data_IF_829029244141
#
_entry.id   IF_829029244141
#
_cell.length_a   1.000
_cell.length_b   1.000
_cell.length_c   1.000
_cell.angle_alpha   90.00
_cell.angle_beta   90.00
_cell.angle_gamma   90.00
#
_symmetry.space_group_name_H-M   'P 1'
#
loop_
_entity.id
_entity.type
_entity.pdbx_description
1 polymer ?
#
# COMPACT_ATOMS: atom_id res chain seq x y z
N UNK A 1 8.03 -27.51 -5.90
CA UNK A 1 6.55 -27.47 -4.71
C UNK A 1 6.57 -26.04 -4.75
N UNK A 2 5.53 -25.66 -5.25
CA UNK A 2 5.43 -23.87 -5.45
C UNK A 2 4.08 -23.46 -3.85
N UNK A 3 5.68 -22.77 -3.33
CA UNK A 3 4.92 -22.01 -2.21
C UNK A 3 4.01 -21.38 -2.37
N UNK A 4 2.76 -21.33 -2.41
CA UNK A 4 1.39 -20.82 -2.06
C UNK A 4 1.56 -19.57 -1.11
N UNK A 5 2.01 -18.35 -1.83
CA UNK A 5 2.08 -17.65 -0.57
C UNK A 5 0.40 -17.17 0.65
N UNK A 6 0.61 -18.04 1.46
CA UNK A 6 -0.91 -17.75 1.97
C UNK A 6 -1.34 -16.44 1.96
N UNK A 7 -1.80 -16.25 0.96
CA UNK A 7 -3.03 -14.84 1.13
C UNK A 7 -3.72 -14.48 2.00
N UNK A 8 -3.36 -13.60 3.03
CA UNK A 8 -4.22 -13.17 4.11
C UNK A 8 -5.39 -12.29 3.49
N UNK A 9 -6.23 -12.90 3.27
CA UNK A 9 -7.38 -12.27 2.86
C UNK A 9 -7.82 -11.14 3.12
N UNK A 10 -8.14 -11.22 4.69
CA UNK A 10 -8.36 -10.24 5.51
C UNK A 10 -7.83 -8.88 5.17
N UNK A 11 -6.24 -9.03 4.50
CA UNK A 11 -5.28 -7.52 4.61
C UNK A 11 -5.56 -7.30 3.24
N UNK A 12 -6.06 -7.81 2.74
CA UNK A 12 -6.27 -7.44 1.02
C UNK A 12 -7.76 -6.94 1.31
N UNK A 13 -8.55 -7.01 1.66
CA UNK A 13 -10.21 -6.51 1.92
C UNK A 13 -9.53 -5.24 2.56
N UNK A 14 -8.69 -5.13 3.59
CA UNK A 14 -8.55 -3.51 4.70
C UNK A 14 -8.01 -2.98 3.41
N UNK A 15 -6.83 -3.26 2.57
CA UNK A 15 -6.25 -2.48 1.41
C UNK A 15 -7.05 -1.84 0.17
N UNK A 16 -8.44 -3.34 0.36
CA UNK A 16 -9.43 -2.15 -0.98
C UNK A 16 -10.25 -1.67 -0.28
N UNK A 17 -10.76 -1.80 0.99
CA UNK A 17 -11.62 -0.55 1.50
C UNK A 17 -10.81 0.62 1.71
N UNK A 18 -9.32 0.82 1.84
CA UNK A 18 -8.60 1.92 1.76
C UNK A 18 -8.50 2.83 0.95
N UNK A 19 -8.17 1.73 -0.42
CA UNK A 19 -8.18 2.53 -1.49
C UNK A 19 -9.41 3.37 -1.92
N UNK A 20 -10.58 2.51 -1.92
CA UNK A 20 -11.50 2.95 -2.12
C UNK A 20 -12.10 4.45 -1.38
N UNK A 21 -11.85 4.57 -0.04
CA UNK A 21 -11.66 5.94 0.55
C UNK A 21 -11.14 6.65 0.31
N UNK A 22 -10.31 6.67 -0.17
CA UNK A 22 -8.91 7.47 -1.05
C UNK A 22 -9.61 7.92 -1.79
N UNK A 23 -10.14 6.57 -2.78
CA UNK A 23 -10.37 7.55 -4.22
C UNK A 23 -11.50 8.34 -4.39
N UNK A 24 -12.69 7.94 -3.48
CA UNK A 24 -14.05 8.70 -2.91
C UNK A 24 -13.33 9.84 -2.42
N UNK A 25 -12.54 10.44 -1.46
CA UNK A 25 -12.27 11.67 -1.57
C UNK A 25 -11.27 12.10 -2.03
N UNK A 26 -10.76 11.47 -2.86
CA UNK A 26 -10.30 12.53 -4.48
C UNK A 26 -11.30 12.85 -5.09
N UNK A 27 -12.25 12.02 -5.93
CA UNK A 27 -13.46 12.37 -6.48
C UNK A 27 -14.05 13.14 -5.58
N UNK A 28 -14.24 13.79 -4.74
CA UNK A 28 -14.84 14.84 -3.50
C UNK A 28 -13.65 15.85 -4.06
N UNK A 29 -12.87 16.23 -4.14
CA UNK A 29 -12.42 17.18 -4.50
C UNK A 29 -12.39 17.69 -6.37
N UNK A 30 -12.30 16.51 -6.77
CA UNK A 30 -12.41 16.76 -8.32
C UNK A 30 -14.13 17.18 -8.46
N UNK A 31 -14.62 16.80 -8.25
CA UNK A 31 -15.97 17.05 -8.45
C UNK A 31 -17.01 18.15 -7.78
N UNK A 32 -16.43 18.72 -6.79
CA UNK A 32 -16.57 19.75 -5.74
C UNK A 32 -15.70 20.29 -5.16
N UNK A 33 -15.10 20.91 -5.89
CA UNK A 33 -13.73 21.72 -5.37
C UNK A 33 -13.74 23.01 -4.30
N UNK A 34 -15.11 23.40 -4.55
CA UNK A 34 -15.34 24.60 -4.14
C UNK A 34 -16.51 24.67 -2.72
N UNK A 35 -17.01 23.00 -2.91
CA UNK A 35 -17.73 22.64 -1.46
C UNK A 35 -17.33 23.10 -0.30
N UNK A 36 -18.15 23.87 0.97
CA UNK A 36 -17.23 24.20 2.35
C UNK A 36 -18.40 22.77 2.76
N UNK A 37 -18.91 22.24 2.26
CA UNK A 37 -19.86 21.41 3.34
C UNK A 37 -18.96 19.98 4.60
N UNK A 38 -19.40 20.29 5.36
CA UNK A 38 -19.06 19.86 6.49
C UNK A 38 -19.11 17.94 6.11
N UNK A 39 -20.21 17.60 5.69
CA UNK A 39 -19.95 16.11 5.12
C UNK A 39 -18.64 15.90 3.84
N UNK A 40 -18.34 17.07 3.04
CA UNK A 40 -17.41 16.95 2.21
C UNK A 40 -16.11 16.67 2.82
N UNK A 41 -15.95 17.62 3.82
CA UNK A 41 -14.37 17.64 4.80
C UNK A 41 -14.47 16.47 5.74
N UNK A 42 -15.67 16.06 5.87
CA UNK A 42 -15.48 14.49 6.61
C UNK A 42 -14.82 13.60 5.45
N UNK A 43 -15.43 13.08 4.38
CA UNK A 43 -15.35 12.05 3.70
C UNK A 43 -13.63 12.80 2.77
N UNK A 44 -13.44 13.92 2.83
CA UNK A 44 -12.02 14.36 2.50
C UNK A 44 -10.99 13.47 3.97
N UNK A 45 -11.14 13.90 5.09
CA UNK A 45 -10.80 13.37 6.65
C UNK A 45 -10.51 11.74 6.75
N UNK A 46 -11.93 11.00 5.97
CA UNK A 46 -11.58 9.57 5.67
C UNK A 46 -10.95 9.22 4.67
N UNK A 47 -10.57 10.32 3.53
CA UNK A 47 -9.48 9.88 2.88
C UNK A 47 -8.11 9.89 3.14
N UNK A 48 -7.68 11.03 3.73
CA UNK A 48 -6.58 10.90 4.47
C UNK A 48 -5.93 9.82 5.51
N UNK A 49 -6.85 9.00 5.86
CA UNK A 49 -7.15 7.74 7.13
C UNK A 49 -6.86 6.57 5.89
N UNK A 50 -7.46 6.76 5.33
CA UNK A 50 -7.20 5.57 4.20
C UNK A 50 -5.60 5.15 3.44
N UNK A 51 -5.26 6.95 3.13
CA UNK A 51 -3.95 6.84 2.76
C UNK A 51 -3.32 5.89 3.90
N UNK A 52 -3.05 6.26 5.07
CA UNK A 52 -2.38 6.01 6.53
C UNK A 52 -2.34 4.62 6.42
N UNK A 53 -3.87 3.90 6.38
CA UNK A 53 -3.87 2.49 6.55
C UNK A 53 -3.28 2.14 5.36
N UNK A 54 -3.53 2.43 4.24
CA UNK A 54 -2.94 1.54 3.18
C UNK A 54 -1.68 1.51 2.72
N UNK A 55 -1.05 2.42 3.22
CA UNK A 55 0.75 2.76 3.29
C UNK A 55 1.16 1.67 4.86
N UNK A 56 0.57 1.93 5.82
CA UNK A 56 0.96 0.75 7.06
C UNK A 56 0.96 -0.41 6.45
N UNK A 57 -0.24 -0.50 6.47
CA UNK A 57 -0.61 -2.49 5.83
C UNK A 57 -0.02 -2.96 4.58
N UNK A 58 0.49 -2.47 4.07
CA UNK A 58 1.88 -2.07 2.21
C UNK A 58 3.04 -2.35 2.93
N UNK A 59 3.46 -1.93 3.86
CA UNK A 59 4.68 -1.46 4.51
C UNK A 59 4.90 -2.87 5.54
N UNK A 60 3.52 -3.42 6.28
CA UNK A 60 4.02 -4.87 6.96
C UNK A 60 4.09 -5.92 6.02
N UNK A 61 3.56 -5.82 4.79
CA UNK A 61 3.66 -6.91 4.15
C UNK A 61 5.16 -6.84 3.34
N UNK A 62 5.51 -6.04 3.36
CA UNK A 62 6.92 -6.09 2.64
C UNK A 62 7.90 -6.08 3.31
N UNK A 63 7.69 -5.48 4.50
CA UNK A 63 8.95 -5.46 6.15
C UNK A 63 8.73 -7.07 6.05
N UNK A 64 7.58 -8.02 6.60
CA UNK A 64 7.41 -9.09 6.95
C UNK A 64 8.00 -10.02 5.79
N UNK A 65 8.15 -9.90 4.38
CA UNK A 65 9.37 -10.47 3.66
C UNK A 65 10.74 -10.20 3.53
N UNK A 66 10.99 -8.61 3.87
CA UNK A 66 12.11 -8.45 4.33
C UNK A 66 12.71 -9.30 5.26
N UNK A 67 12.17 -9.46 6.95
CA UNK A 67 12.24 -9.67 7.37
C UNK A 67 12.68 -11.07 7.29
N UNK A 68 11.96 -11.56 7.26
CA UNK A 68 11.81 -13.28 6.88
C UNK A 68 13.26 -13.84 5.97
N UNK A 69 13.86 -12.60 4.88
CA UNK A 69 14.94 -12.85 3.85
C UNK A 69 16.24 -12.36 4.98
N UNK A 70 15.91 -11.58 6.17
CA UNK A 70 16.95 -10.98 6.44
C UNK A 70 17.53 -12.30 7.95
N UNK A 71 16.62 -13.00 8.11
CA UNK A 71 16.81 -14.54 9.20
C UNK A 71 17.10 -15.50 9.00
N UNK A 72 17.25 -15.96 7.00
CA UNK A 72 17.82 -16.84 6.63
C UNK A 72 19.43 -15.93 6.55
N UNK A 73 20.34 -17.13 6.79
CA UNK A 73 22.01 -16.74 6.99
C UNK A 73 22.68 -16.15 5.96
N UNK A 74 22.03 -16.17 4.89
CA UNK A 74 22.28 -15.43 3.58
C UNK A 74 22.22 -14.03 3.59
N UNK A 75 22.55 -13.46 4.50
CA UNK A 75 21.94 -11.74 5.16
C UNK A 75 23.14 -11.06 4.42
N UNK A 76 23.32 -11.14 3.05
CA UNK A 76 24.33 -10.00 2.29
C UNK A 76 23.26 -8.63 1.96
N UNK A 77 23.85 -7.15 2.11
CA UNK A 77 23.45 -5.93 1.73
C UNK A 77 22.71 -6.02 0.08
N UNK A 78 23.39 -6.63 -0.58
CA UNK A 78 23.38 -6.86 -1.90
C UNK A 78 21.72 -7.70 -2.28
N UNK A 79 21.36 -8.72 -1.12
CA UNK A 79 20.26 -9.11 -1.13
C UNK A 79 18.98 -8.41 -1.03
N UNK A 80 19.41 -7.40 -0.45
CA UNK A 80 18.08 -6.24 0.45
C UNK A 80 17.94 -5.17 -1.03
N UNK A 81 19.33 -4.73 -1.59
CA UNK A 81 19.60 -3.85 -2.57
C UNK A 81 18.39 -4.85 -3.77
N UNK A 82 18.94 -5.65 -4.23
CA UNK A 82 18.07 -6.07 -5.20
C UNK A 82 16.47 -6.83 -5.33
N UNK A 83 16.57 -7.09 -3.43
CA UNK A 83 15.12 -6.61 -3.11
C UNK A 83 13.99 -5.56 -3.84
N UNK A 84 14.56 -4.83 -3.66
CA UNK A 84 13.91 -3.07 -3.86
C UNK A 84 14.29 -2.76 -5.14
N UNK A 85 15.53 -3.21 -6.19
CA UNK A 85 15.39 -3.13 -7.38
C UNK A 85 14.27 -3.44 -8.21
N UNK A 86 14.23 -4.76 -7.68
CA UNK A 86 12.69 -5.67 -8.71
C UNK A 86 11.48 -4.89 -7.99
N UNK A 87 11.69 -4.52 -6.90
CA UNK A 87 10.44 -4.08 -6.49
C UNK A 87 9.95 -2.27 -7.35
N UNK A 88 11.09 -1.66 -7.34
CA UNK A 88 11.28 -0.93 -8.17
C UNK A 88 11.17 -1.00 -9.97
N UNK A 89 11.68 -1.66 -10.59
CA UNK A 89 11.68 -2.25 -11.77
C UNK A 89 9.75 -2.74 -12.39
N UNK A 90 9.41 -3.27 -11.06
CA UNK A 90 7.83 -3.38 -11.28
C UNK A 90 6.79 -1.82 -11.57
N UNK A 91 7.34 -1.03 -10.58
CA UNK A 91 6.91 0.41 -11.37
C UNK A 91 7.25 1.32 -11.93
N UNK A 92 8.38 1.01 -12.20
CA UNK A 92 8.86 1.79 -13.81
C UNK A 92 8.40 0.77 -15.32
N UNK A 93 8.20 1.86 -15.79
CA UNK A 93 7.41 1.73 -17.02
C UNK A 93 8.71 1.08 -17.92
N UNK A 94 8.38 0.49 -18.78
CA UNK A 94 9.26 -0.78 -19.93
C UNK A 94 9.58 0.41 -20.94
N UNK A 95 9.60 1.90 -21.05
CA UNK A 95 9.96 2.43 -22.70
C UNK A 95 11.33 2.27 -22.95
#
# INVERSE_FOLDING_TARGET
MSSQSQRIFGLDVVRATAILLVLISHSTILIFPESKSNAVFAIQFFGTIGVDIFFVLSGYLIGRILLKQLQTQDFSFKNVLYFWIRRWFRTLPNY
#
